data_IF_153499088258
#
_entry.id   IF_153499088258
#
_cell.length_a   1.000
_cell.length_b   1.000
_cell.length_c   1.000
_cell.angle_alpha   90.00
_cell.angle_beta   90.00
_cell.angle_gamma   90.00
#
_symmetry.space_group_name_H-M   'P 1'
#
loop_
_entity.id
_entity.type
_entity.pdbx_description
1 polymer ?
#
# COMPACT_ATOMS: atom_id res chain seq x y z
N UNK A 1 -15.22 0.28 -19.76
CA UNK A 1 -14.67 0.09 -18.39
C UNK A 1 -16.08 -0.17 -17.22
N UNK A 2 -16.00 -1.28 -16.30
CA UNK A 2 -17.25 -1.16 -15.76
C UNK A 2 -17.64 -0.01 -14.80
N UNK A 3 -18.82 0.47 -14.38
CA UNK A 3 -19.41 1.62 -13.42
C UNK A 3 -17.78 1.72 -12.65
N UNK A 4 -18.30 0.86 -11.78
CA UNK A 4 -17.53 0.41 -10.22
C UNK A 4 -15.80 0.74 -10.55
N UNK A 5 -15.31 0.28 -11.54
CA UNK A 5 -13.87 0.88 -11.99
C UNK A 5 -13.41 2.38 -11.92
N UNK A 6 -14.23 3.01 -12.42
CA UNK A 6 -14.18 4.59 -12.33
C UNK A 6 -13.47 4.95 -11.36
N UNK A 7 -14.53 4.93 -9.91
CA UNK A 7 -14.20 5.02 -8.79
C UNK A 7 -12.61 5.18 -8.40
N UNK A 8 -11.66 4.49 -8.90
CA UNK A 8 -10.35 3.98 -8.58
C UNK A 8 -9.59 4.38 -9.36
N UNK A 9 -10.15 4.97 -10.56
CA UNK A 9 -8.79 5.63 -11.57
C UNK A 9 -8.73 7.02 -11.48
N UNK A 10 -7.00 7.27 -12.23
CA UNK A 10 -6.39 8.19 -11.47
C UNK A 10 -6.39 8.76 -10.15
N UNK A 11 -6.61 7.81 -9.01
CA UNK A 11 -6.41 8.72 -7.77
C UNK A 11 -4.86 7.66 -7.07
N UNK A 12 -4.35 8.57 -5.87
CA UNK A 12 -3.13 8.39 -5.05
C UNK A 12 -3.17 6.98 -4.36
N UNK A 13 -2.43 6.48 -4.62
CA UNK A 13 -2.25 4.75 -3.97
C UNK A 13 -1.31 4.77 -3.44
N UNK A 14 -1.76 3.69 -1.81
CA UNK A 14 -0.26 3.01 -1.38
C UNK A 14 -0.58 1.62 -1.56
N UNK A 15 0.31 0.64 -1.89
CA UNK A 15 0.21 -0.50 -2.31
C UNK A 15 1.20 -0.94 -1.57
N UNK A 16 0.65 -2.32 -1.18
CA UNK A 16 0.75 -3.65 -0.16
C UNK A 16 1.81 -4.12 -0.80
N UNK A 17 2.90 -4.68 -0.08
CA UNK A 17 3.93 -5.37 -0.44
C UNK A 17 3.13 -6.93 -1.28
N UNK A 18 2.16 -7.70 -1.16
CA UNK A 18 1.27 -8.70 -1.50
C UNK A 18 1.04 -8.15 -2.99
N UNK A 19 0.52 -7.21 -2.81
CA UNK A 19 0.50 -6.85 -4.60
C UNK A 19 1.61 -6.45 -5.77
N UNK A 20 2.23 -6.52 -5.18
CA UNK A 20 3.79 -5.97 -5.85
C UNK A 20 4.05 -7.19 -5.73
N UNK A 21 4.04 -7.99 -5.04
CA UNK A 21 4.84 -9.55 -5.54
C UNK A 21 3.96 -10.41 -6.48
N UNK A 22 2.84 -10.23 -6.27
CA UNK A 22 1.87 -10.68 -7.08
C UNK A 22 1.26 -10.24 -8.51
N UNK A 23 1.84 -8.88 -8.84
CA UNK A 23 2.22 -8.17 -10.41
C UNK A 23 3.85 -8.55 -10.63
N UNK A 24 4.14 -8.62 -9.90
CA UNK A 24 5.82 -9.35 -10.26
C UNK A 24 5.62 -10.50 -10.74
N UNK A 25 5.04 -11.52 -10.48
CA UNK A 25 4.98 -12.85 -10.76
C UNK A 25 4.26 -12.89 -12.15
N UNK A 26 3.42 -12.24 -11.98
CA UNK A 26 2.48 -12.26 -13.87
C UNK A 26 2.85 -11.05 -14.56
N UNK A 27 4.27 -10.57 -14.22
CA UNK A 27 5.03 -9.32 -15.11
C UNK A 27 3.69 -7.99 -15.45
N UNK A 28 3.02 -7.96 -14.54
CA UNK A 28 2.00 -6.77 -14.50
C UNK A 28 2.17 -5.14 -13.77
N UNK A 29 3.53 -5.76 -13.12
CA UNK A 29 3.84 -4.17 -12.64
C UNK A 29 3.17 -2.69 -12.95
N UNK A 30 3.54 -2.73 -14.80
CA UNK A 30 3.85 -1.26 -15.23
C UNK A 30 1.93 -1.13 -15.19
N UNK A 31 1.07 -2.23 -15.00
CA UNK A 31 -0.47 -1.57 -14.68
C UNK A 31 -0.67 -0.66 -13.61
N UNK A 32 -0.31 -0.79 -12.75
CA UNK A 32 -0.08 0.32 -11.18
C UNK A 32 0.35 1.49 -11.80
N UNK A 33 0.95 1.95 -12.73
CA UNK A 33 1.05 3.28 -13.42
C UNK A 33 -0.02 4.10 -14.34
N UNK A 34 -0.57 2.62 -15.08
CA UNK A 34 -1.62 3.04 -16.15
C UNK A 34 -2.92 3.49 -15.24
N UNK A 35 -3.48 2.58 -14.38
CA UNK A 35 -4.55 3.22 -13.72
C UNK A 35 -4.78 4.15 -12.13
N UNK A 36 -3.52 4.32 -11.85
CA UNK A 36 -3.36 5.31 -10.64
C UNK A 36 -2.46 6.34 -10.85
N UNK A 37 -2.52 7.84 -10.26
CA UNK A 37 -1.71 8.74 -11.09
C UNK A 37 -0.16 8.57 -10.21
N UNK A 38 -0.51 8.32 -8.82
CA UNK A 38 0.41 8.05 -7.87
C UNK A 38 0.20 6.80 -7.61
N UNK A 39 1.83 6.33 -7.53
CA UNK A 39 2.02 4.80 -6.53
C UNK A 39 2.82 5.52 -5.52
N UNK A 40 2.43 4.65 -4.01
CA UNK A 40 3.52 5.69 -3.14
C UNK A 40 3.27 3.90 -2.38
N UNK A 41 4.76 3.54 -1.62
CA UNK A 41 4.99 2.40 -1.13
C UNK A 41 5.35 2.67 0.27
N UNK A 42 5.22 2.06 1.13
CA UNK A 42 6.19 2.67 2.82
C UNK A 42 7.14 1.72 2.69
N UNK A 43 8.03 2.72 3.42
CA UNK A 43 9.48 1.98 3.56
C UNK A 43 9.69 0.67 4.04
N UNK A 44 9.21 0.30 4.92
CA UNK A 44 8.51 -0.83 5.90
C UNK A 44 8.55 -1.86 4.36
N UNK A 45 7.57 -1.79 3.73
CA UNK A 45 7.22 -2.68 2.69
C UNK A 45 8.44 -3.08 1.51
N UNK A 46 9.17 -1.91 1.62
CA UNK A 46 10.73 -2.09 0.87
C UNK A 46 11.71 -2.77 1.54
N UNK A 47 11.84 -2.46 2.86
CA UNK A 47 12.37 -3.26 3.76
C UNK A 47 12.62 -4.96 3.54
N UNK A 48 11.00 -5.29 3.00
CA UNK A 48 10.63 -6.91 3.35
C UNK A 48 11.05 -7.09 2.05
N UNK A 49 11.41 -6.60 0.88
CA UNK A 49 11.73 -6.96 -0.15
C UNK A 49 13.18 -7.68 0.06
N UNK A 50 13.51 -9.17 -0.12
CA UNK A 50 14.42 -9.59 0.39
C UNK A 50 15.64 -10.25 -1.03
N UNK A 51 15.56 -10.03 -2.51
CA UNK A 51 15.76 -10.15 -3.24
C UNK A 51 16.18 -9.20 -3.93
N UNK A 52 17.33 -8.00 -4.37
CA UNK A 52 17.98 -7.17 -5.32
C UNK A 52 17.23 -7.64 -5.92
N UNK A 53 16.48 -8.84 -6.97
CA UNK A 53 16.33 -8.89 -8.43
C UNK A 53 14.86 -8.49 -8.40
N UNK A 54 14.21 -8.75 -7.37
CA UNK A 54 12.35 -8.21 -7.66
C UNK A 54 12.58 -6.88 -6.81
N UNK A 55 13.58 -6.04 -6.52
CA UNK A 55 13.81 -4.77 -6.30
C UNK A 55 13.97 -3.94 -7.36
N UNK A 56 14.76 -4.47 -8.13
CA UNK A 56 15.74 -4.60 -9.31
C UNK A 56 14.56 -3.86 -10.36
N UNK A 57 13.45 -5.08 -10.45
CA UNK A 57 12.56 -5.11 -11.65
C UNK A 57 11.34 -4.17 -11.12
N UNK A 58 11.08 -4.00 -9.87
CA UNK A 58 9.77 -3.09 -9.06
C UNK A 58 10.42 -1.78 -9.37
N UNK A 59 11.80 -1.09 -9.23
CA UNK A 59 12.48 0.11 -9.60
C UNK A 59 12.22 0.51 -11.15
N UNK A 60 12.54 -0.36 -12.18
CA UNK A 60 12.45 -0.85 -13.07
C UNK A 60 10.90 -0.24 -13.79
N UNK A 61 9.93 -1.15 -13.63
CA UNK A 61 8.67 -1.66 -13.96
C UNK A 61 7.69 -0.15 -13.48
N UNK A 62 8.13 0.34 -12.51
CA UNK A 62 7.31 1.21 -11.74
C UNK A 62 7.68 2.83 -11.16
N UNK A 63 7.50 3.57 -11.74
CA UNK A 63 7.55 4.49 -10.83
C UNK A 63 6.48 5.04 -9.24
N UNK A 64 7.32 5.08 -8.31
CA UNK A 64 6.64 5.47 -7.36
C UNK A 64 7.25 6.12 -6.36
N UNK A 65 6.83 6.45 -5.15
CA UNK A 65 7.38 7.29 -4.06
C UNK A 65 7.07 6.35 -2.77
N UNK A 66 8.49 6.68 -1.70
CA UNK A 66 8.24 6.08 -0.34
C UNK A 66 7.57 6.88 0.31
N UNK A 67 6.98 6.65 1.10
CA UNK A 67 6.23 7.03 2.12
C UNK A 67 6.52 6.68 3.30
N UNK A 68 6.82 7.45 4.58
CA UNK A 68 6.85 7.04 6.46
C UNK A 68 5.43 7.60 7.17
N UNK A 69 5.51 7.43 7.82
CA UNK A 69 4.37 8.35 8.99
C UNK A 69 4.95 9.49 9.35
N UNK A 70 4.44 10.31 9.23
CA UNK A 70 5.10 11.48 9.28
C UNK A 70 4.15 12.31 10.08
N UNK A 71 2.85 12.35 10.67
CA UNK A 71 2.36 12.95 11.61
C UNK A 71 1.80 12.11 12.69
N UNK A 72 1.19 13.31 13.98
CA UNK A 72 1.22 12.80 15.29
C UNK A 72 -0.18 11.73 15.16
N UNK A 73 -1.09 12.09 14.17
CA UNK A 73 -2.94 11.42 13.90
C UNK A 73 -1.66 10.23 13.24
N UNK A 74 -1.37 9.89 12.42
CA UNK A 74 -0.88 8.50 11.95
C UNK A 74 -0.12 7.73 13.20
N UNK A 75 0.99 8.15 13.77
CA UNK A 75 1.07 7.79 14.62
C UNK A 75 0.10 7.12 15.95
N UNK A 76 -0.64 8.32 16.46
CA UNK A 76 -1.92 7.70 17.41
C UNK A 76 -2.80 6.29 16.66
N UNK A 77 -2.93 6.40 15.28
CA UNK A 77 -3.47 5.20 14.43
C UNK A 77 -2.79 4.27 14.83
N UNK A 78 -1.82 4.17 14.46
CA UNK A 78 -0.90 3.19 14.87
C UNK A 78 -0.65 2.57 16.35
N UNK A 79 -0.62 3.05 17.57
CA UNK A 79 -0.67 2.57 18.44
C UNK A 79 -2.29 2.05 18.90
N UNK A 80 -3.04 2.84 18.32
CA UNK A 80 -4.78 2.23 18.58
C UNK A 80 -4.54 1.19 17.65
N UNK A 81 -3.64 0.80 16.76
CA UNK A 81 -4.05 -0.49 15.87
C UNK A 81 -3.13 -1.70 16.21
N UNK A 82 -2.37 -1.27 17.44
CA UNK A 82 -1.33 -1.95 17.87
C UNK A 82 -2.25 -2.44 19.03
N UNK A 83 -3.22 -1.98 19.42
CA UNK A 83 -4.26 -2.76 20.65
C UNK A 83 -4.90 -3.36 20.32
N UNK A 84 -5.69 -3.01 19.39
CA UNK A 84 -7.34 -2.94 18.87
C UNK A 84 -7.01 -4.67 17.94
N UNK A 85 -5.91 -4.17 17.07
CA UNK A 85 -6.01 -5.07 15.61
C UNK A 85 -4.39 -5.84 15.91
N UNK A 86 -4.13 -6.87 16.61
CA UNK A 86 -3.03 -7.61 16.79
C UNK A 86 -2.76 -8.58 16.03
N UNK A 87 -3.57 -9.21 14.86
CA UNK A 87 -3.25 -10.20 13.90
C UNK A 87 -3.06 -9.08 12.48
N UNK A 88 -2.73 -7.67 12.37
CA UNK A 88 -2.38 -6.76 11.49
C UNK A 88 -0.54 -7.12 11.96
N UNK A 89 0.64 -6.96 10.73
CA UNK A 89 1.85 -7.19 11.09
C UNK A 89 2.05 -5.92 11.34
N UNK A 90 3.51 -5.43 11.67
CA UNK A 90 3.53 -4.05 11.59
C UNK A 90 3.67 -3.42 10.23
N UNK A 91 4.06 -4.07 9.29
CA UNK A 91 4.09 -3.87 7.95
C UNK A 91 2.75 -2.96 7.54
N UNK A 92 1.81 -3.71 7.56
CA UNK A 92 0.47 -4.04 7.58
C UNK A 92 -0.57 -2.56 8.28
N UNK A 93 0.06 -2.58 9.72
CA UNK A 93 -0.47 -1.07 10.01
C UNK A 93 0.67 0.25 10.07
N UNK A 94 2.31 0.04 9.29
CA UNK A 94 2.42 1.27 8.71
C UNK A 94 1.93 1.30 7.26
N UNK A 95 1.73 0.63 6.70
CA UNK A 95 0.46 0.39 5.42
C UNK A 95 -0.94 1.55 5.70
N UNK A 96 -1.66 0.70 6.67
CA UNK A 96 -2.80 1.47 7.32
C UNK A 96 -2.45 3.36 7.56
N UNK A 97 -1.70 3.32 8.56
CA UNK A 97 -1.11 4.67 8.94
C UNK A 97 -0.90 5.51 7.87
N UNK A 98 -0.19 4.94 6.80
CA UNK A 98 0.18 6.10 6.04
C UNK A 98 -1.08 6.44 4.73
N UNK A 99 -1.47 5.43 4.84
CA UNK A 99 -2.97 5.19 3.63
C UNK A 99 -4.12 6.88 4.60
N UNK A 100 -4.22 6.64 5.82
CA UNK A 100 -4.83 7.41 6.69
C UNK A 100 -4.67 8.41 6.68
N UNK A 101 -3.38 8.94 7.18
CA UNK A 101 -2.27 10.10 7.27
C UNK A 101 -2.66 10.93 6.37
N UNK A 102 -2.15 10.42 5.07
CA UNK A 102 -2.14 10.84 3.16
C UNK A 102 -3.37 10.78 2.56
N UNK A 103 -4.37 10.79 2.91
CA UNK A 103 -5.80 10.22 1.91
C UNK A 103 -5.21 9.75 0.74
N UNK A 104 -4.75 8.56 1.33
CA UNK A 104 -4.25 7.38 -0.20
C UNK A 104 -5.44 6.20 -0.19
N UNK A 105 -5.46 5.94 -1.29
CA UNK A 105 -6.62 4.36 -1.86
C UNK A 105 -5.39 3.50 -0.89
N UNK A 106 -5.78 2.63 -0.23
CA UNK A 106 -5.37 1.64 0.19
C UNK A 106 -5.70 0.10 -0.97
N UNK A 107 -4.14 -0.02 -1.49
CA UNK A 107 -4.25 -1.27 -2.70
C UNK A 107 -3.62 -3.25 -1.93
N UNK A 108 -4.30 -3.63 -1.55
CA UNK A 108 -3.87 -4.88 -0.94
C UNK A 108 -4.88 -5.91 -1.17
N UNK A 109 -4.01 -7.33 -1.15
CA UNK A 109 -4.74 -8.93 -1.25
C UNK A 109 -5.74 -9.09 0.18
N UNK A 110 -4.64 -8.82 1.43
CA UNK A 110 -4.83 -8.97 2.32
C UNK A 110 -6.50 -8.75 3.15
N UNK A 111 -7.21 -9.46 3.85
CA UNK A 111 -8.46 -9.04 4.08
C UNK A 111 -8.54 -8.55 5.33
N UNK A 112 -7.55 -8.57 6.06
CA UNK A 112 -7.50 -8.28 7.28
C UNK A 112 -7.28 -6.42 7.44
N UNK A 113 -6.28 -6.30 5.95
CA UNK A 113 -6.03 -4.69 5.94
C UNK A 113 -7.20 -4.15 5.70
N UNK A 114 -7.62 -4.70 4.53
CA UNK A 114 -9.48 -4.35 3.64
C UNK A 114 -10.34 -3.93 4.91
N UNK A 115 -10.10 -4.84 6.12
CA UNK A 115 -11.16 -4.70 7.12
C UNK A 115 -10.77 -3.48 7.99
N UNK A 116 -9.59 -3.55 8.32
CA UNK A 116 -8.93 -2.23 9.17
C UNK A 116 -9.03 -1.29 8.57
N UNK A 117 -8.66 -0.92 7.01
CA UNK A 117 -9.27 0.41 6.09
C UNK A 117 -10.47 0.92 6.56
N UNK A 118 -11.38 -0.24 6.11
CA UNK A 118 -13.23 0.33 6.15
C UNK A 118 -13.46 0.62 7.40
N UNK A 119 -13.06 0.44 8.34
CA UNK A 119 -13.59 0.98 10.15
C UNK A 119 -12.76 2.57 10.39
N UNK A 120 -11.62 2.46 9.13
CA UNK A 120 -10.78 3.77 9.53
C UNK A 120 -11.29 5.02 8.64
N UNK A 121 -11.43 4.77 7.43
CA UNK A 121 -11.50 5.91 6.18
C UNK A 121 -13.06 5.47 5.44
#
# INVERSE_FOLDING_TARGET
MKEHLKQFFNRSVIVDANVLFDLYEVHGLYILNKIFSEVCIPVEVISELLDDEQFKEIHKNIRYRKVVIEKAEGYNLYARLSGEQKELSAADKHLVCNAFEKGLLCVSNDSQVRKAVKNII
#
